data_IF_270156941455
#
_entry.id   IF_270156941455
#
_cell.length_a   1.000
_cell.length_b   1.000
_cell.length_c   1.000
_cell.angle_alpha   90.00
_cell.angle_beta   90.00
_cell.angle_gamma   90.00
#
_symmetry.space_group_name_H-M   'P 1'
#
loop_
_entity.id
_entity.type
_entity.pdbx_description
1 polymer ?
#
# COMPACT_ATOMS: atom_id res chain seq x y z
N UNK A 1 -25.99 -31.53 -6.99
CA UNK A 1 -25.13 -30.90 -7.75
C UNK A 1 -24.86 -29.56 -8.29
N UNK A 2 -24.86 -28.62 -8.35
CA UNK A 2 -25.00 -28.06 -9.08
C UNK A 2 -23.54 -27.86 -10.53
N UNK A 3 -24.22 -28.21 -11.60
CA UNK A 3 -23.32 -28.16 -12.79
C UNK A 3 -22.32 -26.61 -12.91
N UNK A 4 -21.51 -25.75 -12.79
CA UNK A 4 -21.09 -24.12 -13.22
C UNK A 4 -20.66 -24.83 -14.61
N UNK A 5 -21.61 -23.79 -15.26
CA UNK A 5 -21.97 -23.25 -16.54
C UNK A 5 -20.53 -22.85 -17.24
N UNK A 6 -20.39 -23.30 -18.32
CA UNK A 6 -19.50 -22.92 -19.09
C UNK A 6 -18.48 -21.16 -18.78
N UNK A 7 -19.71 -20.57 -18.61
CA UNK A 7 -19.09 -19.15 -18.24
C UNK A 7 -19.27 -18.58 -16.47
N UNK A 8 -19.30 -19.09 -15.81
CA UNK A 8 -19.67 -18.96 -14.55
C UNK A 8 -18.51 -18.45 -13.85
N UNK A 9 -17.15 -18.95 -14.15
CA UNK A 9 -15.90 -18.31 -13.80
C UNK A 9 -15.90 -16.77 -14.36
N UNK A 10 -15.90 -16.79 -15.26
CA UNK A 10 -15.88 -15.56 -16.19
C UNK A 10 -16.58 -14.74 -15.77
N UNK A 11 -18.12 -14.79 -15.20
CA UNK A 11 -19.04 -13.78 -15.13
C UNK A 11 -18.71 -13.26 -13.34
N UNK A 12 -18.26 -14.49 -12.88
CA UNK A 12 -17.82 -14.28 -11.32
C UNK A 12 -16.91 -13.49 -11.06
N UNK A 13 -15.70 -13.32 -12.26
CA UNK A 13 -14.64 -12.50 -12.12
C UNK A 13 -15.28 -11.05 -13.09
N UNK A 14 -15.88 -11.01 -13.74
CA UNK A 14 -16.10 -9.57 -14.34
C UNK A 14 -17.16 -9.16 -13.07
N UNK A 15 -18.14 -9.74 -12.40
CA UNK A 15 -18.89 -9.64 -11.33
C UNK A 15 -17.51 -8.66 -10.44
N UNK A 16 -16.68 -9.46 -9.84
CA UNK A 16 -16.04 -9.07 -8.16
C UNK A 16 -15.10 -7.82 -9.57
N UNK A 17 -14.68 -7.63 -10.18
CA UNK A 17 -13.80 -6.49 -11.22
C UNK A 17 -15.04 -5.09 -11.37
N UNK A 18 -16.10 -5.33 -11.69
CA UNK A 18 -17.52 -4.62 -11.63
C UNK A 18 -17.51 -4.03 -10.25
N UNK A 19 -17.03 -4.19 -9.12
CA UNK A 19 -16.50 -3.21 -7.91
C UNK A 19 -14.91 -3.33 -8.21
N UNK A 20 -15.34 -1.99 -8.55
CA UNK A 20 -13.64 -1.06 -9.36
C UNK A 20 -12.40 -1.27 -7.98
N UNK A 21 -11.27 -1.80 -7.94
CA UNK A 21 -10.42 -1.82 -6.89
C UNK A 21 -10.50 -0.62 -6.25
N UNK A 22 -10.78 -0.58 -5.09
CA UNK A 22 -10.60 0.59 -4.17
C UNK A 22 -9.14 1.47 -3.90
N UNK A 23 -7.93 0.16 -4.29
CA UNK A 23 -6.77 0.71 -4.44
C UNK A 23 -6.07 1.25 -5.84
N UNK A 24 -6.69 0.89 -6.65
CA UNK A 24 -6.73 1.27 -7.74
C UNK A 24 -6.94 2.84 -8.19
N UNK A 25 -8.35 3.21 -7.51
CA UNK A 25 -9.22 4.69 -7.36
C UNK A 25 -8.48 5.78 -6.51
N UNK A 26 -7.90 4.72 -5.37
CA UNK A 26 -7.41 5.63 -4.14
C UNK A 26 -5.93 6.12 -4.73
N UNK A 27 -5.37 4.97 -5.73
CA UNK A 27 -4.25 5.98 -6.25
C UNK A 27 -3.92 6.90 -7.26
N UNK A 28 -4.86 7.05 -8.45
CA UNK A 28 -5.47 7.75 -8.87
C UNK A 28 -5.85 9.23 -8.11
N UNK A 29 -6.87 9.02 -7.17
CA UNK A 29 -7.72 10.36 -6.20
C UNK A 29 -6.23 11.06 -5.48
N UNK A 30 -5.51 9.99 -4.40
CA UNK A 30 -4.68 10.77 -3.94
C UNK A 30 -2.89 11.04 -4.77
N UNK A 31 -2.61 12.87 -4.33
CA UNK A 31 -1.68 13.36 -4.79
C UNK A 31 -0.28 12.75 -4.13
N UNK A 32 0.05 11.37 -3.73
CA UNK A 32 1.25 10.88 -2.78
C UNK A 32 1.84 11.84 -2.61
N UNK A 33 2.93 12.38 -3.87
CA UNK A 33 3.86 13.15 -3.47
C UNK A 33 3.87 14.35 -2.83
N UNK A 34 2.38 14.91 -2.63
CA UNK A 34 2.32 15.79 -2.22
C UNK A 34 2.90 15.79 -0.90
N UNK A 35 2.34 14.55 0.23
CA UNK A 35 2.61 14.24 1.65
C UNK A 35 4.36 14.19 1.89
N UNK A 36 5.32 14.14 0.68
CA UNK A 36 6.96 13.76 0.54
C UNK A 36 7.43 14.94 1.87
N UNK A 37 7.21 16.36 1.39
CA UNK A 37 8.24 17.07 2.68
C UNK A 37 7.48 17.17 3.82
N UNK A 38 6.27 17.14 3.99
CA UNK A 38 5.80 16.84 5.46
C UNK A 38 6.12 14.99 6.50
N UNK A 39 6.03 13.95 5.61
CA UNK A 39 6.60 12.97 5.67
C UNK A 39 8.00 12.88 5.82
N UNK A 40 8.76 13.06 5.30
CA UNK A 40 10.18 13.55 5.98
C UNK A 40 10.48 13.64 6.65
N UNK A 41 10.12 14.84 7.06
CA UNK A 41 10.05 15.75 8.38
C UNK A 41 9.80 15.82 9.42
N UNK A 42 8.81 14.43 9.51
CA UNK A 42 8.12 13.84 10.73
C UNK A 42 9.07 12.96 11.32
N UNK A 43 9.46 12.03 9.73
CA UNK A 43 9.76 10.34 10.33
C UNK A 43 11.47 10.71 10.55
N UNK A 44 12.13 11.70 9.75
CA UNK A 44 13.40 11.49 10.02
C UNK A 44 14.04 12.97 10.70
N UNK A 45 15.13 12.97 11.52
CA UNK A 45 15.99 14.12 11.89
C UNK A 45 16.79 14.19 10.67
N UNK A 46 17.12 15.37 10.38
CA UNK A 46 17.88 15.58 8.76
C UNK A 46 19.31 14.86 9.02
N UNK A 47 20.08 14.51 7.92
CA UNK A 47 21.30 13.77 7.85
C UNK A 47 22.38 14.71 8.97
N UNK A 48 22.51 15.73 8.64
CA UNK A 48 23.15 16.59 9.64
C UNK A 48 23.15 16.19 11.02
N UNK A 49 22.35 15.35 11.72
CA UNK A 49 22.24 15.25 13.06
C UNK A 49 22.61 14.08 12.81
N UNK A 50 22.38 12.59 12.29
CA UNK A 50 22.61 11.61 12.02
C UNK A 50 24.38 11.41 12.69
N UNK A 51 24.34 10.58 13.90
CA UNK A 51 25.22 9.86 14.92
C UNK A 51 26.58 9.24 13.72
N UNK A 52 25.73 8.31 12.75
CA UNK A 52 26.77 7.47 11.98
C UNK A 52 25.24 7.37 10.55
N UNK A 53 26.05 7.35 9.44
CA UNK A 53 25.64 6.12 8.53
C UNK A 53 25.08 4.50 8.25
N UNK A 54 25.82 4.07 9.59
CA UNK A 54 25.27 2.52 9.84
C UNK A 54 23.65 1.94 9.70
N UNK A 55 23.59 0.93 9.77
CA UNK A 55 21.65 0.52 9.60
C UNK A 55 21.10 0.42 8.21
N UNK A 56 19.95 -0.37 8.02
CA UNK A 56 19.12 -0.59 6.91
C UNK A 56 19.17 0.67 6.54
N UNK A 57 18.78 0.53 5.12
CA UNK A 57 18.56 1.99 4.01
C UNK A 57 17.15 1.90 4.42
N UNK A 58 16.35 3.53 4.30
CA UNK A 58 15.22 3.48 4.55
C UNK A 58 14.28 3.15 3.54
N UNK A 59 13.08 2.33 3.70
CA UNK A 59 12.31 2.57 2.93
C UNK A 59 11.85 3.92 2.42
N UNK A 60 11.33 4.43 1.13
CA UNK A 60 10.81 5.84 0.59
C UNK A 60 9.66 5.59 1.40
N UNK A 61 9.73 6.98 1.85
CA UNK A 61 8.37 7.79 2.81
C UNK A 61 7.03 7.92 2.14
N UNK A 62 7.05 7.67 0.86
CA UNK A 62 5.66 7.67 0.37
C UNK A 62 5.18 6.27 0.02
N UNK A 63 6.22 5.50 -0.28
CA UNK A 63 5.99 3.76 0.24
C UNK A 63 5.31 3.29 1.22
N UNK A 64 5.98 3.71 2.19
CA UNK A 64 5.50 3.79 3.63
C UNK A 64 4.40 4.06 4.51
N UNK A 65 3.60 5.23 3.74
CA UNK A 65 2.86 5.84 3.67
C UNK A 65 1.91 5.06 2.75
N UNK A 66 1.79 4.57 1.94
CA UNK A 66 1.02 3.81 1.00
C UNK A 66 0.41 2.62 2.24
N UNK A 67 1.73 2.08 2.77
CA UNK A 67 2.00 0.61 3.23
C UNK A 67 1.11 0.78 4.89
N UNK A 68 1.18 2.07 5.53
CA UNK A 68 0.15 2.19 6.40
C UNK A 68 -1.49 2.14 5.81
N UNK A 69 -1.80 3.17 5.20
CA UNK A 69 -3.13 3.05 4.60
C UNK A 69 -3.82 2.22 4.19
N UNK A 70 -2.80 1.20 3.49
CA UNK A 70 -3.16 -0.88 3.12
C UNK A 70 -3.51 -1.16 4.42
N UNK A 71 -2.45 -1.07 5.60
CA UNK A 71 -2.99 -1.89 6.79
C UNK A 71 -4.01 -1.48 7.28
N UNK A 72 -4.93 -0.02 7.10
CA UNK A 72 -5.80 0.31 7.61
C UNK A 72 -6.97 0.15 6.79
N UNK A 73 -6.55 0.42 5.61
CA UNK A 73 -7.89 -0.32 4.87
C UNK A 73 -8.28 -1.71 5.06
N UNK A 74 -7.35 -2.91 5.33
CA UNK A 74 -7.77 -4.10 5.39
C UNK A 74 -7.32 -4.91 6.83
N UNK A 75 -7.18 -3.65 7.69
CA UNK A 75 -7.29 -4.23 9.08
C UNK A 75 -5.72 -5.26 8.71
N UNK A 76 -4.71 -5.20 8.31
CA UNK A 76 -3.86 -5.89 8.60
C UNK A 76 -2.68 -5.48 9.65
N UNK A 77 -1.85 -6.82 9.96
CA UNK A 77 -1.12 -7.00 10.76
C UNK A 77 0.36 -7.03 10.21
N UNK A 78 1.07 -5.86 11.20
CA UNK A 78 2.53 -6.16 10.43
C UNK A 78 3.36 -6.75 9.76
N UNK A 79 2.59 -7.95 10.60
CA UNK A 79 3.43 -8.74 9.82
C UNK A 79 3.32 -9.54 8.41
N UNK A 80 1.84 -9.08 8.09
CA UNK A 80 0.83 -9.71 6.86
C UNK A 80 1.74 -8.14 5.69
N UNK A 81 1.63 -7.24 6.53
CA UNK A 81 2.04 -6.04 6.01
C UNK A 81 3.86 -6.30 5.27
N UNK A 82 4.30 -6.44 6.51
CA UNK A 82 6.04 -7.48 5.62
C UNK A 82 6.11 -8.03 4.61
N UNK A 83 5.13 -9.05 4.75
CA UNK A 83 5.06 -10.33 3.75
C UNK A 83 4.53 -9.50 2.15
N UNK A 84 3.40 -8.71 2.41
CA UNK A 84 3.21 -7.96 1.10
C UNK A 84 4.37 -6.94 0.32
N UNK A 85 5.25 -6.26 1.29
CA UNK A 85 6.10 -5.40 0.73
C UNK A 85 7.70 -6.13 1.18
N UNK A 86 7.60 -7.44 1.36
CA UNK A 86 9.24 -7.96 0.85
C UNK A 86 8.86 -8.78 0.00
#
# INVERSE_FOLDING_TARGET
MAQLGFFDLSDRYASLDAKRDPLVEIDVVVPWDEFRPTLERVWRKPDAERKSRAGRKPMDAVLMFKTLVLGALYNLSDDQIEYQVR
#
